data_IF_827541844825
#
_entry.id   IF_827541844825
#
_cell.length_a   1.000
_cell.length_b   1.000
_cell.length_c   1.000
_cell.angle_alpha   90.00
_cell.angle_beta   90.00
_cell.angle_gamma   90.00
#
_symmetry.space_group_name_H-M   'P 1'
#
loop_
_entity.id
_entity.type
_entity.pdbx_description
1 polymer ?
#
# COMPACT_ATOMS: atom_id res chain seq x y z
N UNK A 1 7.29 9.65 -0.16
CA UNK A 1 6.01 10.38 0.65
C UNK A 1 5.89 9.53 1.91
N UNK A 2 6.40 10.21 3.55
CA UNK A 2 6.08 9.91 4.51
C UNK A 2 4.73 10.74 5.07
N UNK A 3 3.75 9.45 4.40
CA UNK A 3 2.37 9.71 5.45
C UNK A 3 2.36 8.98 6.88
N UNK A 4 2.81 10.07 7.70
CA UNK A 4 3.34 10.04 9.26
C UNK A 4 2.42 9.05 9.85
N UNK A 5 2.52 8.71 11.31
CA UNK A 5 1.77 8.02 11.63
C UNK A 5 -0.18 8.47 11.51
N UNK A 6 0.23 9.67 11.60
CA UNK A 6 -1.10 11.14 11.96
C UNK A 6 -1.58 11.60 10.52
N UNK A 7 -1.53 10.34 9.28
CA UNK A 7 -1.78 11.86 8.14
C UNK A 7 -3.34 10.93 7.80
N UNK A 8 -3.61 12.23 7.59
CA UNK A 8 -5.47 11.97 7.19
C UNK A 8 -5.56 11.15 6.25
N UNK A 9 -4.83 10.53 5.01
CA UNK A 9 -4.87 9.11 4.31
C UNK A 9 -4.96 7.95 4.98
N UNK A 10 -4.33 7.76 5.78
CA UNK A 10 -3.88 6.52 6.51
C UNK A 10 -5.17 6.32 7.97
N UNK A 11 -5.67 7.55 8.58
CA UNK A 11 -6.52 7.54 9.68
C UNK A 11 -7.30 7.05 8.97
N UNK A 12 -7.95 7.73 7.87
CA UNK A 12 -9.48 7.46 7.09
C UNK A 12 -9.40 6.49 6.23
N UNK A 13 -8.36 5.67 5.93
CA UNK A 13 -8.42 4.09 5.43
C UNK A 13 -8.45 3.01 6.59
N UNK A 14 -7.61 3.37 7.88
CA UNK A 14 -8.06 3.05 8.84
C UNK A 14 -9.58 2.56 9.27
N UNK A 15 -10.30 3.46 9.56
CA UNK A 15 -11.70 3.86 9.80
C UNK A 15 -11.94 3.20 8.62
N UNK A 16 -11.90 3.45 7.27
CA UNK A 16 -12.65 2.64 6.51
C UNK A 16 -12.72 1.17 6.53
N UNK A 17 -11.50 0.71 6.41
CA UNK A 17 -10.89 -1.01 7.20
C UNK A 17 -11.58 -1.59 8.50
N UNK A 18 -11.78 -0.46 9.30
CA UNK A 18 -12.42 -1.10 10.69
C UNK A 18 -13.47 -1.77 10.21
N UNK A 19 -14.33 -2.44 11.03
CA UNK A 19 -15.55 -2.51 11.31
C UNK A 19 -16.44 -2.10 11.85
N UNK A 20 -16.24 -1.31 12.58
CA UNK A 20 -16.90 -0.04 13.25
C UNK A 20 -17.60 1.12 12.88
N UNK A 21 -18.73 0.77 12.15
CA UNK A 21 -19.31 1.77 11.02
C UNK A 21 -19.93 2.94 12.53
N UNK A 22 -20.02 3.31 13.39
CA UNK A 22 -20.06 3.89 13.93
C UNK A 22 -18.65 5.26 13.80
N UNK A 23 -17.68 4.54 13.52
CA UNK A 23 -16.19 5.19 13.97
C UNK A 23 -16.14 5.92 12.05
N UNK A 24 -17.04 5.58 11.30
CA UNK A 24 -17.45 6.06 9.96
C UNK A 24 -18.27 7.66 9.96
N UNK A 25 -18.71 7.82 11.00
CA UNK A 25 -19.93 8.85 11.05
C UNK A 25 -19.18 10.36 10.99
N UNK A 26 -17.88 10.36 11.50
CA UNK A 26 -17.24 11.83 11.11
C UNK A 26 -16.67 12.52 9.68
N UNK A 27 -16.73 11.28 9.00
CA UNK A 27 -15.98 11.08 7.46
C UNK A 27 -17.10 11.02 6.63
N UNK A 28 -18.36 11.14 7.18
CA UNK A 28 -19.37 11.29 6.21
C UNK A 28 -19.73 12.24 5.12
N UNK A 29 -19.31 13.35 5.75
CA UNK A 29 -19.26 14.68 5.06
C UNK A 29 -18.24 15.15 3.89
N UNK A 30 -17.14 14.29 4.22
CA UNK A 30 -15.90 14.39 3.29
C UNK A 30 -16.15 12.79 2.52
N UNK A 31 -16.59 12.09 2.65
CA UNK A 31 -16.66 11.05 2.08
C UNK A 31 -17.85 10.75 0.89
N UNK A 32 -18.92 11.61 1.62
CA UNK A 32 -19.93 12.07 0.19
C UNK A 32 -19.27 13.51 -0.50
N UNK A 33 -18.16 14.56 -0.24
CA UNK A 33 -17.78 15.34 -0.94
C UNK A 33 -16.81 14.47 -1.92
N UNK A 34 -16.19 13.75 -1.46
CA UNK A 34 -14.87 13.09 -2.11
C UNK A 34 -15.68 12.07 -3.66
N UNK A 35 -16.70 11.21 -2.82
CA UNK A 35 -17.11 10.35 -3.85
C UNK A 35 -18.11 11.17 -4.59
N UNK A 36 -18.78 12.42 -4.65
CA UNK A 36 -19.20 13.33 -5.46
C UNK A 36 -18.53 13.68 -6.31
N UNK A 37 -16.77 14.74 -6.02
CA UNK A 37 -16.06 14.79 -6.80
C UNK A 37 -15.60 13.72 -8.03
N UNK A 38 -15.18 12.51 -7.12
CA UNK A 38 -14.67 11.27 -7.92
C UNK A 38 -15.84 11.19 -8.76
N UNK A 39 -17.12 11.14 -8.68
CA UNK A 39 -18.16 10.85 -10.03
C UNK A 39 -18.28 11.65 -10.71
N UNK A 40 -17.60 12.62 -11.10
CA UNK A 40 -17.85 14.06 -11.93
C UNK A 40 -16.53 13.69 -12.84
N UNK A 41 -15.68 13.16 -12.56
CA UNK A 41 -14.26 12.14 -13.63
C UNK A 41 -15.20 10.91 -14.31
N UNK A 42 -14.26 11.04 -15.56
CA UNK A 42 -14.42 9.53 -16.56
C UNK A 42 -14.22 8.50 -15.44
N UNK A 43 -14.76 7.26 -15.73
CA UNK A 43 -13.74 6.16 -15.11
C UNK A 43 -12.82 5.66 -16.76
N UNK A 44 -11.71 5.30 -15.78
CA UNK A 44 -10.23 4.62 -16.15
C UNK A 44 -10.63 3.08 -16.04
N UNK A 45 -10.42 2.43 -17.37
CA UNK A 45 -11.13 1.19 -17.62
C UNK A 45 -9.21 0.47 -18.11
N UNK A 46 -8.95 0.49 -17.18
CA UNK A 46 -7.27 0.18 -17.23
C UNK A 46 -6.82 -1.12 -16.12
N UNK A 47 -5.74 -1.33 -16.58
CA UNK A 47 -4.41 -1.98 -15.43
C UNK A 47 -3.87 -1.28 -14.85
N UNK A 48 -4.05 -0.80 -13.42
CA UNK A 48 -3.47 0.32 -12.25
C UNK A 48 -2.81 -0.96 -11.59
N UNK A 49 -1.69 -0.13 -10.82
CA UNK A 49 -0.41 -0.48 -10.03
C UNK A 49 -0.54 0.04 -8.35
N UNK A 50 -0.30 -0.93 -7.69
CA UNK A 50 -0.33 -0.25 -6.04
C UNK A 50 0.57 -1.43 -5.64
N UNK A 51 1.65 -0.22 -5.33
CA UNK A 51 2.85 -0.66 -4.03
C UNK A 51 2.13 -0.91 -2.73
N UNK A 52 2.60 -1.61 -2.05
CA UNK A 52 2.69 -1.78 -0.74
C UNK A 52 3.88 -2.91 0.06
N UNK A 53 4.02 -2.10 1.10
CA UNK A 53 5.22 -2.78 1.80
C UNK A 53 4.77 -3.74 2.74
N UNK A 54 5.63 -4.79 2.85
CA UNK A 54 5.57 -6.37 3.26
C UNK A 54 4.74 -7.54 2.31
N UNK A 55 4.65 -8.48 2.80
CA UNK A 55 4.20 -9.45 2.01
C UNK A 55 2.78 -9.72 3.09
N UNK A 56 1.67 -9.23 1.93
CA UNK A 56 0.28 -9.48 2.23
C UNK A 56 -0.27 -10.64 1.10
N UNK A 57 0.20 -11.33 0.12
CA UNK A 57 -0.31 -11.84 -0.84
C UNK A 57 -0.92 -13.28 0.02
N UNK A 58 -0.61 -13.68 0.72
CA UNK A 58 -1.52 -15.01 1.13
C UNK A 58 -2.88 -14.45 1.79
N UNK A 59 -3.20 -13.21 1.80
CA UNK A 59 -4.54 -12.93 1.98
C UNK A 59 -5.31 -13.18 1.39
N UNK A 60 -4.89 -13.34 -0.37
CA UNK A 60 -5.45 -13.39 -1.55
C UNK A 60 -5.31 -14.29 -2.23
N UNK A 61 -6.73 -15.28 -2.18
CA UNK A 61 -6.57 -16.61 -2.94
C UNK A 61 -7.56 -16.50 -4.01
N UNK A 62 -7.07 -17.27 -4.99
CA UNK A 62 -7.65 -17.66 -6.63
C UNK A 62 -9.09 -17.38 -6.15
N UNK A 63 -9.88 -16.57 -7.11
CA UNK A 63 -11.13 -17.38 -7.31
C UNK A 63 -11.88 -16.18 -6.09
N UNK A 64 -11.25 -15.53 -4.97
CA UNK A 64 -11.74 -14.83 -3.65
C UNK A 64 -12.59 -13.21 -4.21
N UNK A 65 -13.34 -13.32 -4.04
CA UNK A 65 -14.37 -12.01 -3.82
C UNK A 65 -14.13 -11.40 -2.58
N UNK A 66 -13.97 -10.59 -2.86
CA UNK A 66 -13.50 -9.25 -1.88
C UNK A 66 -13.58 -7.88 -1.85
N UNK A 67 -14.44 -6.86 -0.66
CA UNK A 67 -14.68 -5.69 -0.94
C UNK A 67 -13.12 -4.56 -0.50
N UNK A 68 -12.61 -4.04 -1.45
CA UNK A 68 -11.65 -3.25 -1.61
C UNK A 68 -12.13 -1.72 -0.37
N UNK A 69 -12.66 -1.73 0.63
CA UNK A 69 -12.83 -0.88 1.65
C UNK A 69 -11.93 0.65 1.37
N UNK A 70 -11.01 0.73 1.03
CA UNK A 70 -9.72 1.57 1.62
C UNK A 70 -9.94 2.63 0.36
N UNK A 71 -9.97 3.83 0.15
CA UNK A 71 -9.49 4.87 -0.99
C UNK A 71 -7.39 4.40 -0.97
N UNK A 72 -7.82 3.72 -2.47
CA UNK A 72 -6.39 3.49 -2.90
C UNK A 72 -5.63 4.84 -4.17
N UNK A 73 -4.93 4.89 -3.52
CA UNK A 73 -3.85 5.93 -4.44
C UNK A 73 -2.55 4.60 -5.33
N UNK A 74 -3.43 4.64 -6.69
CA UNK A 74 -2.49 3.76 -8.05
C UNK A 74 -1.97 4.38 -8.68
N UNK A 75 -1.13 4.12 -9.70
CA UNK A 75 -0.38 4.71 -10.71
C UNK A 75 -0.67 3.82 -12.31
N UNK A 76 -1.07 4.45 -13.68
CA UNK A 76 -0.99 3.58 -14.72
C UNK A 76 0.08 3.09 -15.18
N UNK A 77 1.03 3.94 -14.66
CA UNK A 77 2.77 3.54 -14.54
C UNK A 77 3.53 2.70 -13.85
N UNK A 78 4.18 1.52 -14.20
CA UNK A 78 4.61 0.61 -13.20
C UNK A 78 5.92 0.82 -12.71
N UNK A 79 6.50 2.13 -13.74
CA UNK A 79 7.69 2.69 -13.15
C UNK A 79 7.61 3.35 -11.95
N UNK A 80 6.84 4.44 -11.96
CA UNK A 80 6.62 5.20 -10.98
C UNK A 80 6.77 3.93 -9.67
N UNK A 81 5.41 3.15 -9.38
CA UNK A 81 5.23 2.23 -8.74
C UNK A 81 6.58 1.76 -7.97
N UNK A 82 7.65 1.30 -9.02
CA UNK A 82 8.89 0.44 -8.52
C UNK A 82 9.80 1.37 -8.08
N UNK A 83 9.63 3.01 -8.06
CA UNK A 83 10.49 3.75 -7.37
C UNK A 83 9.89 3.76 -5.96
N UNK A 84 8.30 3.50 -5.91
CA UNK A 84 7.51 3.41 -4.10
C UNK A 84 8.02 2.76 -3.52
N UNK A 85 7.94 1.17 -4.62
CA UNK A 85 8.57 -0.24 -3.50
C UNK A 85 9.97 0.10 -3.04
N UNK A 86 10.83 1.24 -3.73
CA UNK A 86 12.31 1.47 -2.90
C UNK A 86 13.04 -0.18 -3.00
N UNK A 87 13.84 0.10 -1.46
CA UNK A 87 14.67 -1.31 -1.95
C UNK A 87 14.18 -2.20 -0.88
N UNK A 88 12.83 -2.54 -0.93
CA UNK A 88 12.31 -3.07 0.01
C UNK A 88 12.44 -4.59 0.14
N UNK A 89 13.21 -4.97 1.29
CA UNK A 89 13.11 -6.85 0.92
C UNK A 89 11.89 -7.84 1.44
N UNK A 90 10.83 -6.78 1.34
CA UNK A 90 9.42 -7.96 0.99
C UNK A 90 8.74 -6.78 0.89
N UNK A 91 7.71 -7.16 -0.31
CA UNK A 91 6.82 -6.24 -0.58
C UNK A 91 5.71 -6.33 -1.63
N UNK A 92 4.56 -6.52 -1.70
CA UNK A 92 3.71 -7.10 -2.88
C UNK A 92 2.90 -5.77 -3.80
N UNK A 93 3.31 -5.90 -4.54
CA UNK A 93 2.77 -5.45 -5.64
C UNK A 93 1.42 -6.04 -6.07
N UNK A 94 0.28 -5.26 -6.00
CA UNK A 94 -0.60 -5.39 -6.83
C UNK A 94 -1.04 -4.84 -8.13
N UNK A 95 -1.49 -5.46 -9.33
CA UNK A 95 -2.36 -5.42 -10.37
C UNK A 95 -3.31 -5.41 -10.48
N UNK A 96 -4.21 -4.91 -10.82
CA UNK A 96 -5.92 -4.27 -10.80
C UNK A 96 -6.78 -3.78 -11.97
N UNK A 97 -7.09 -5.10 -12.68
CA UNK A 97 -7.66 -4.27 -13.42
C UNK A 97 -8.99 -3.81 -13.22
N UNK A 98 -9.11 -2.22 -13.86
CA UNK A 98 -10.15 -1.61 -12.99
C UNK A 98 -11.17 -1.30 -14.08
N UNK A 99 -12.26 -0.92 -13.30
CA UNK A 99 -13.35 -0.39 -14.42
C UNK A 99 -14.00 1.37 -14.22
N UNK A 100 -13.96 1.42 -12.48
CA UNK A 100 -14.29 2.30 -12.05
C UNK A 100 -13.56 3.31 -11.48
N UNK A 101 -12.24 3.48 -11.72
CA UNK A 101 -10.82 3.86 -10.96
C UNK A 101 -10.71 5.66 -11.80
N UNK A 102 -10.62 6.54 -11.09
CA UNK A 102 -10.88 7.93 -11.23
C UNK A 102 -9.31 8.43 -11.87
N UNK A 103 -8.71 9.10 -12.98
CA UNK A 103 -7.79 9.64 -12.78
C UNK A 103 -7.89 11.77 -12.23
N UNK A 104 -6.82 11.38 -11.12
CA UNK A 104 -6.40 12.72 -10.23
C UNK A 104 -5.30 13.23 -10.62
N UNK A 105 -4.84 12.95 -11.98
CA UNK A 105 -3.43 13.11 -11.87
C UNK A 105 -3.27 14.82 -12.36
N UNK A 106 -4.52 16.01 -12.63
CA UNK A 106 -4.58 17.06 -12.70
C UNK A 106 -4.96 17.98 -11.58
N UNK A 107 -5.12 17.20 -10.56
CA UNK A 107 -5.85 17.63 -8.93
C UNK A 107 -4.77 17.33 -8.00
N UNK A 108 -3.49 16.04 -8.01
CA UNK A 108 -2.57 15.56 -7.50
C UNK A 108 -1.72 16.28 -7.13
N UNK A 109 -1.11 16.83 -6.05
CA UNK A 109 0.47 17.63 -5.77
C UNK A 109 1.94 16.65 -6.82
N UNK A 110 1.46 15.72 -6.68
CA UNK A 110 2.53 14.78 -8.09
C UNK A 110 2.07 14.45 -9.27
N UNK A 111 1.90 15.35 -10.10
CA UNK A 111 1.15 14.96 -11.57
C UNK A 111 2.22 13.87 -12.60
N UNK A 112 3.09 13.92 -12.21
CA UNK A 112 4.26 12.83 -12.53
C UNK A 112 4.05 11.48 -12.29
N UNK A 113 3.39 11.26 -10.97
CA UNK A 113 2.93 9.97 -10.68
C UNK A 113 1.69 9.60 -11.48
N UNK A 114 1.27 9.78 -12.01
CA UNK A 114 -0.08 9.29 -13.08
C UNK A 114 -1.05 9.35 -12.03
N UNK A 115 -1.13 9.42 -10.99
CA UNK A 115 -2.32 8.53 -10.03
C UNK A 115 -3.63 9.10 -10.11
N UNK A 116 -4.49 7.79 -10.30
CA UNK A 116 -5.50 7.51 -10.45
C UNK A 116 -6.00 6.79 -8.98
N UNK A 117 -6.95 7.46 -8.60
CA UNK A 117 -7.76 6.38 -7.24
C UNK A 117 -8.82 4.87 -8.04
N UNK A 118 -8.48 4.26 -6.74
CA UNK A 118 -9.67 3.32 -6.68
C UNK A 118 -10.54 3.66 -5.60
N UNK A 119 -11.86 3.29 -5.61
CA UNK A 119 -12.51 4.20 -4.84
C UNK A 119 -12.99 2.58 -2.99
N UNK A 120 -13.43 3.63 -2.48
CA UNK A 120 -13.70 2.38 -1.51
C UNK A 120 -15.07 1.32 -1.48
N UNK A 121 -14.77 0.55 -1.19
CA UNK A 121 -16.11 -0.40 -1.70
C UNK A 121 -16.18 -0.89 -2.65
N UNK A 122 -14.99 -1.06 -3.58
CA UNK A 122 -15.10 -1.43 -4.73
C UNK A 122 -14.69 -3.04 -4.15
N UNK A 123 -15.79 -3.46 -5.46
CA UNK A 123 -15.42 -5.16 -5.55
C UNK A 123 -14.31 -6.29 -6.32
N UNK A 124 -13.44 -6.63 -5.49
CA UNK A 124 -12.39 -7.51 -6.71
C UNK A 124 -12.63 -8.78 -6.44
N UNK A 125 -12.14 -9.54 -7.70
CA UNK A 125 -11.93 -10.94 -7.57
C UNK A 125 -10.51 -11.09 -7.77
N UNK A 126 -9.94 -11.98 -6.90
CA UNK A 126 -8.58 -12.28 -7.19
C UNK A 126 -8.41 -13.27 -8.58
N UNK A 127 -7.92 -12.96 -9.49
CA UNK A 127 -7.54 -13.61 -10.62
C UNK A 127 -6.76 -14.90 -10.64
N UNK A 128 -5.64 -14.79 -9.97
CA UNK A 128 -4.51 -15.73 -9.84
C UNK A 128 -4.24 -16.19 -8.66
N UNK A 129 -3.22 -16.87 -8.71
CA UNK A 129 -2.84 -17.06 -7.51
C UNK A 129 -1.20 -16.00 -7.33
N UNK A 130 -1.41 -15.73 -6.17
CA UNK A 130 0.05 -14.70 -6.17
C UNK A 130 1.47 -15.43 -7.00
N UNK A 131 2.14 -14.63 -7.60
CA UNK A 131 3.40 -15.22 -8.50
C UNK A 131 4.38 -14.37 -7.24
N UNK A 132 5.38 -15.38 -6.67
CA UNK A 132 6.63 -14.65 -5.99
C UNK A 132 7.82 -14.64 -7.26
N UNK A 133 8.61 -13.95 -6.89
CA UNK A 133 9.80 -13.35 -7.33
C UNK A 133 10.69 -12.54 -6.63
N UNK A 134 11.52 -13.84 -6.19
CA UNK A 134 12.46 -13.17 -5.02
C UNK A 134 11.93 -12.76 -3.92
N UNK A 135 11.67 -11.39 -3.47
CA UNK A 135 10.86 -11.27 -2.34
C UNK A 135 10.00 -10.22 -2.36
N UNK A 136 9.46 -10.20 -4.19
CA UNK A 136 8.37 -9.10 -4.60
C UNK A 136 7.14 -10.32 -4.44
N UNK A 137 6.37 -10.02 -4.06
CA UNK A 137 4.98 -10.40 -4.29
C UNK A 137 4.20 -9.19 -5.33
N UNK A 138 3.29 -10.70 -6.36
CA UNK A 138 2.72 -10.16 -7.33
C UNK A 138 1.15 -10.77 -7.19
N UNK A 139 0.42 -9.87 -7.09
CA UNK A 139 -1.07 -10.16 -6.66
C UNK A 139 -2.08 -9.95 -8.18
N UNK A 140 -2.64 -10.51 -8.61
CA UNK A 140 -3.27 -9.84 -9.83
C UNK A 140 -5.11 -9.75 -9.44
N UNK A 141 -5.65 -8.74 -9.79
CA UNK A 141 -7.15 -8.42 -9.14
C UNK A 141 -7.75 -7.86 -9.98
N UNK A 142 -8.80 -8.47 -10.45
CA UNK A 142 -10.36 -7.59 -11.42
C UNK A 142 -11.13 -7.10 -10.55
N UNK A 143 -11.70 -5.76 -10.84
CA UNK A 143 -13.00 -5.00 -10.33
C UNK A 143 -14.07 -5.92 -11.20
N UNK A 144 -14.67 -6.38 -10.32
CA UNK A 144 -16.04 -7.22 -10.32
C UNK A 144 -17.45 -5.72 -10.78
N UNK A 145 -17.97 -5.97 -11.70
CA UNK A 145 -19.71 -5.22 -11.31
C UNK A 145 -20.67 -6.19 -11.44
N UNK A 146 -21.83 -5.87 -11.39
CA UNK A 146 -22.93 -6.31 -11.72
C UNK A 146 -23.81 -6.87 -13.24
N UNK A 147 -22.96 -6.10 -14.34
CA UNK A 147 -22.78 -6.50 -15.31
C UNK A 147 -21.75 -7.90 -15.81
N UNK A 148 -21.24 -8.26 -14.95
CA UNK A 148 -20.35 -9.25 -15.22
C UNK A 148 -21.07 -10.92 -14.93
N UNK A 149 -22.19 -10.75 -15.86
CA UNK A 149 -22.92 -12.40 -15.72
C UNK A 149 -21.94 -13.50 -15.12
N UNK A 150 -22.49 -14.17 -14.71
CA UNK A 150 -21.73 -15.27 -14.04
C UNK A 150 -21.18 -16.24 -15.11
N UNK A 151 -20.13 -15.42 -15.25
CA UNK A 151 -18.98 -16.59 -16.47
C UNK A 151 -18.05 -17.15 -15.28
N UNK A 152 -17.99 -18.37 -14.66
CA UNK A 152 -17.35 -19.43 -14.58
C UNK A 152 -16.15 -19.49 -14.06
N UNK A 153 -16.46 -19.98 -12.67
CA UNK A 153 -16.26 -21.46 -12.23
C UNK A 153 -16.43 -21.59 -10.95
N UNK A 154 -17.54 -22.14 -10.38
CA UNK A 154 -18.29 -22.46 -8.83
C UNK A 154 -17.62 -23.16 -7.51
N UNK A 155 -16.82 -22.01 -7.16
CA UNK A 155 -15.88 -22.90 -5.68
C UNK A 155 -16.85 -22.13 -4.58
N UNK A 156 -17.04 -23.02 -3.55
CA UNK A 156 -17.63 -22.35 -2.56
C UNK A 156 -17.47 -21.26 -1.87
N UNK A 157 -18.65 -20.28 -1.66
CA UNK A 157 -18.68 -19.09 -0.79
C UNK A 157 -18.45 -19.29 0.40
N UNK A 158 -17.34 -18.65 0.64
CA UNK A 158 -16.78 -18.68 1.72
C UNK A 158 -17.24 -16.89 1.95
N UNK A 159 -17.94 -16.45 2.16
CA UNK A 159 -18.55 -15.00 2.90
C UNK A 159 -18.19 -14.97 4.01
N UNK A 160 -16.15 -14.60 3.83
CA UNK A 160 -15.64 -13.75 5.13
C UNK A 160 -15.15 -12.65 4.80
N UNK A 161 -15.64 -11.52 5.47
CA UNK A 161 -15.06 -9.70 5.34
C UNK A 161 -13.36 -10.33 5.85
N UNK A 162 -12.52 -10.30 4.92
CA UNK A 162 -11.12 -10.44 4.97
C UNK A 162 -11.07 -8.75 4.93
N UNK A 163 -10.81 -7.97 6.21
CA UNK A 163 -10.15 -6.55 6.62
C UNK A 163 -9.33 -6.76 7.01
N UNK A 164 -8.43 -6.57 5.76
CA UNK A 164 -7.08 -6.58 5.52
C UNK A 164 -6.36 -5.36 6.84
N UNK A 165 -5.45 -5.54 7.47
CA UNK A 165 -5.23 -5.28 8.60
C UNK A 165 -3.58 -5.29 8.24
N UNK A 166 -2.31 -4.37 8.38
CA UNK A 166 -0.91 -4.07 8.10
C UNK A 166 -0.64 -3.25 8.88
N UNK A 167 -0.70 -3.89 10.23
CA UNK A 167 0.06 -3.60 11.42
C UNK A 167 1.35 -3.23 11.61
N UNK A 168 2.71 -2.92 11.32
CA UNK A 168 3.90 -3.02 11.71
C UNK A 168 4.20 -2.28 12.99
N UNK A 169 4.11 -2.91 13.98
CA UNK A 169 5.04 -2.40 15.56
C UNK A 169 6.52 -2.21 15.04
N UNK A 170 6.83 -0.93 14.89
CA UNK A 170 8.05 -0.75 15.11
C UNK A 170 8.50 -0.79 16.16
N UNK A 171 9.51 -2.08 16.56
CA UNK A 171 10.50 -1.98 18.27
C UNK A 171 11.80 -1.36 17.15
N UNK A 172 11.66 -0.34 18.37
CA UNK A 172 12.98 0.22 19.00
C UNK A 172 14.36 -0.40 19.07
N UNK A 173 15.58 -0.10 18.45
CA UNK A 173 16.58 -0.60 18.90
C UNK A 173 17.27 0.02 19.83
N UNK A 174 17.48 -0.71 20.99
CA UNK A 174 18.53 -0.18 22.63
C UNK A 174 19.86 0.19 22.26
N UNK A 175 19.99 1.72 22.58
CA UNK A 175 21.19 2.46 22.66
C UNK A 175 21.86 1.90 23.21
N UNK A 176 23.08 0.94 22.72
CA UNK A 176 24.34 0.96 23.26
C UNK A 176 25.43 2.23 23.54
N UNK A 177 25.57 2.57 24.80
CA UNK A 177 26.68 3.46 24.87
C UNK A 177 28.11 2.56 24.98
N UNK A 178 28.55 3.22 24.20
CA UNK A 178 30.40 2.50 23.98
C UNK A 178 31.07 3.75 24.95
N UNK A 179 31.68 3.33 26.09
CA UNK A 179 33.15 4.07 26.97
C UNK A 179 33.70 2.61 27.53
N UNK A 180 34.71 2.97 26.91
CA UNK A 180 36.06 2.39 27.75
C UNK A 180 37.38 2.69 26.60
N UNK A 181 38.33 3.43 26.86
CA UNK A 181 39.57 3.46 26.94
C UNK A 181 40.66 3.81 27.77
N UNK A 182 41.40 3.18 28.63
CA UNK A 182 41.85 3.07 29.39
C UNK A 182 43.57 3.80 28.96
N UNK A 183 44.44 3.82 30.02
CA UNK A 183 44.92 4.75 29.45
C UNK A 183 46.73 4.24 29.29
N UNK A 184 47.36 5.25 28.68
CA UNK A 184 48.39 5.50 28.54
C UNK A 184 50.06 5.14 29.52
N UNK A 185 50.71 4.60 28.92
CA UNK A 185 51.93 4.87 29.88
C UNK A 185 53.41 5.70 28.95
N UNK A 186 53.75 6.63 30.17
CA UNK A 186 55.11 6.92 30.07
C UNK A 186 56.27 7.02 29.32
N UNK A 187 57.07 7.10 28.43
CA UNK A 187 58.38 7.26 28.19
C UNK A 187 60.09 6.34 28.33
N UNK A 188 61.02 6.70 27.96
CA UNK A 188 62.06 7.28 27.67
C UNK A 188 63.02 7.44 26.32
N UNK A 189 63.30 8.69 26.10
CA UNK A 189 64.57 9.24 25.52
C UNK A 189 65.06 8.55 24.40
N UNK A 190 65.72 9.80 23.53
CA UNK A 190 66.96 10.03 22.55
C UNK A 190 66.31 9.50 21.14
N UNK A 191 67.12 10.44 19.95
CA UNK A 191 67.77 11.34 19.86
C UNK A 191 67.57 11.61 18.22
N UNK A 192 68.40 13.23 18.00
CA UNK A 192 68.58 13.40 16.84
C UNK A 192 68.29 13.23 15.59
N UNK A 193 68.96 13.85 14.38
CA UNK A 193 68.96 14.95 13.96
C UNK A 193 68.45 15.00 12.33
N UNK A 194 68.39 16.19 11.74
CA UNK A 194 68.45 16.38 10.48
C UNK A 194 68.28 16.88 9.33
N UNK A 195 67.88 18.02 8.78
CA UNK A 195 67.49 18.59 7.78
C UNK A 195 65.88 19.02 7.46
#
# INVERSE_FOLDING_TARGET
MEGGDNSFYRILNEALRSENRRALRSWFGFLKLFDTALSKLPAVKTSVWRGISGNISQQFKKGELLTWWSISSCSVEVNVVQDFLGKNINATLLMIETKSAKDVSRYTSFPDEKEVILGPGTQLRVKANALQHGTLHIVHLVEVSDDDGDDQESLPAAVGSMTLNSQSKSTEPKQVSSASAVPVPKKPVSSSEFT
#
